data_IF_648576717668
#
_entry.id   IF_648576717668
#
_cell.length_a   1.000
_cell.length_b   1.000
_cell.length_c   1.000
_cell.angle_alpha   90.00
_cell.angle_beta   90.00
_cell.angle_gamma   90.00
#
_symmetry.space_group_name_H-M   'P 1'
#
loop_
_entity.id
_entity.type
_entity.pdbx_description
1 polymer ?
#
# COMPACT_ATOMS: atom_id res chain seq x y z
N UNK A 1 -2.61 -10.32 -13.49
CA UNK A 1 -3.52 -9.56 -14.32
C UNK A 1 -4.25 -8.49 -12.67
N UNK A 2 -4.34 -8.25 -11.92
CA UNK A 2 -4.47 -7.75 -11.00
C UNK A 2 -4.39 -6.20 -11.40
N UNK A 3 -2.87 -6.00 -12.06
CA UNK A 3 -2.08 -4.74 -12.50
C UNK A 3 -2.53 -4.22 -13.60
N UNK A 4 -3.70 -5.25 -14.77
CA UNK A 4 -3.78 -4.62 -15.71
C UNK A 4 -5.05 -3.90 -15.91
N UNK A 5 -6.09 -4.46 -15.07
CA UNK A 5 -7.46 -4.10 -14.55
C UNK A 5 -7.35 -2.71 -13.34
N UNK A 6 -6.03 -2.50 -12.40
CA UNK A 6 -6.11 -1.67 -11.80
C UNK A 6 -5.27 -0.41 -12.60
N UNK A 7 -4.96 -0.62 -13.70
CA UNK A 7 -3.83 0.38 -14.78
C UNK A 7 -5.35 1.29 -15.71
N UNK A 8 -6.10 -0.08 -15.84
CA UNK A 8 -6.74 0.10 -17.26
C UNK A 8 -7.71 1.29 -16.14
N UNK A 9 -8.62 1.30 -15.02
CA UNK A 9 -9.53 1.80 -14.20
C UNK A 9 -8.71 3.19 -13.78
N UNK A 10 -7.25 3.23 -13.55
CA UNK A 10 -6.85 4.15 -13.32
C UNK A 10 -6.70 5.38 -14.67
N UNK A 11 -6.15 4.72 -15.80
CA UNK A 11 -6.22 5.47 -16.92
C UNK A 11 -7.26 5.93 -17.21
N UNK A 12 -8.58 5.84 -16.61
CA UNK A 12 -9.70 6.65 -16.85
C UNK A 12 -9.86 7.58 -15.19
N UNK A 13 -9.64 8.04 -14.79
CA UNK A 13 -9.37 9.04 -13.91
C UNK A 13 -7.72 9.46 -12.97
N UNK A 14 -7.16 10.38 -13.66
CA UNK A 14 -6.20 10.72 -13.00
C UNK A 14 -5.88 11.40 -11.72
N UNK A 15 -6.73 11.80 -11.67
CA UNK A 15 -6.81 13.04 -10.22
C UNK A 15 -7.11 12.00 -8.93
N UNK A 16 -7.97 10.83 -8.98
CA UNK A 16 -8.35 9.47 -8.34
C UNK A 16 -7.61 8.64 -7.87
N UNK A 17 -6.43 8.45 -8.47
CA UNK A 17 -5.24 7.50 -8.04
C UNK A 17 -4.82 7.64 -6.82
N UNK A 18 -4.75 8.37 -6.59
CA UNK A 18 -4.15 8.41 -4.75
C UNK A 18 -5.21 7.90 -3.44
N UNK A 19 -6.65 7.94 -4.03
CA UNK A 19 -7.38 7.80 -3.07
C UNK A 19 -7.75 6.35 -3.33
N UNK A 20 -7.84 5.85 -4.69
CA UNK A 20 -7.31 4.23 -5.50
C UNK A 20 -6.47 3.63 -4.24
N UNK A 21 -5.25 3.58 -4.29
CA UNK A 21 -4.18 3.36 -3.71
C UNK A 21 -4.72 3.49 -2.36
N UNK A 22 -5.18 4.40 -1.43
CA UNK A 22 -5.31 4.34 -0.15
C UNK A 22 -6.10 3.18 0.09
N UNK A 23 -7.02 2.45 -0.86
CA UNK A 23 -8.53 2.13 -0.40
C UNK A 23 -7.95 0.67 -0.41
N UNK A 24 -6.73 0.29 -1.98
CA UNK A 24 -6.30 -0.67 -2.21
C UNK A 24 -5.71 -1.35 -0.68
N UNK A 25 -4.48 -0.37 -0.01
CA UNK A 25 -4.11 -0.36 1.01
C UNK A 25 -4.73 -1.25 2.50
N UNK A 26 -6.14 -0.68 2.37
CA UNK A 26 -7.17 -0.68 3.20
C UNK A 26 -7.80 -2.04 3.00
N UNK A 27 -8.00 -2.35 1.91
CA UNK A 27 -8.71 -3.89 1.44
C UNK A 27 -7.43 -4.52 1.81
N UNK A 28 -6.25 -4.54 1.84
CA UNK A 28 -4.89 -5.77 2.14
C UNK A 28 -5.22 -5.85 3.55
N UNK A 29 -5.37 -4.37 4.19
CA UNK A 29 -5.36 -5.01 5.78
C UNK A 29 -6.30 -5.80 5.82
N UNK A 30 -7.64 -5.08 5.16
CA UNK A 30 -9.07 -6.53 6.05
C UNK A 30 -8.48 -7.70 5.28
N UNK A 31 -7.85 -8.08 4.56
CA UNK A 31 -7.37 -9.13 4.26
C UNK A 31 -6.96 -9.90 5.20
N UNK A 32 -5.27 -9.13 6.05
CA UNK A 32 -4.44 -9.92 6.60
C UNK A 32 -5.46 -9.95 8.44
N UNK A 33 -6.50 -8.85 8.22
CA UNK A 33 -7.27 -8.96 9.57
C UNK A 33 -8.00 -10.16 9.51
N UNK A 34 -8.54 -10.93 8.51
CA UNK A 34 -9.48 -11.63 7.84
C UNK A 34 -8.21 -13.24 8.34
N UNK A 35 -7.46 -13.29 7.59
CA UNK A 35 -6.15 -14.43 8.23
C UNK A 35 -5.71 -14.84 9.60
N UNK A 36 -5.51 -13.49 10.12
CA UNK A 36 -5.31 -13.57 11.48
C UNK A 36 -6.54 -14.48 12.60
N UNK A 37 -7.46 -14.35 12.42
CA UNK A 37 -8.66 -15.10 13.13
C UNK A 37 -8.22 -16.82 12.63
N UNK A 38 -7.15 -17.62 11.87
CA UNK A 38 -7.03 -19.16 11.90
C UNK A 38 -7.68 -20.18 11.47
N UNK A 39 -9.12 -19.69 11.06
CA UNK A 39 -9.87 -19.85 10.30
C UNK A 39 -9.93 -20.34 8.77
N UNK A 40 -9.74 -22.20 8.05
CA UNK A 40 -9.91 -22.17 6.95
C UNK A 40 -10.34 -20.92 5.40
N UNK A 41 -11.61 -21.46 5.99
CA UNK A 41 -12.33 -20.73 4.67
C UNK A 41 -12.69 -18.79 4.72
N UNK A 42 -12.05 -18.26 6.22
CA UNK A 42 -11.18 -16.87 6.22
C UNK A 42 -9.83 -16.81 5.75
N UNK A 43 -9.08 -18.16 5.59
CA UNK A 43 -7.59 -17.86 5.01
C UNK A 43 -7.95 -17.45 3.89
N UNK A 44 -8.54 -18.46 2.97
CA UNK A 44 -9.09 -18.11 1.45
C UNK A 44 -9.36 -17.30 1.23
N UNK A 45 -10.26 -16.32 1.71
CA UNK A 45 -10.78 -15.11 1.56
C UNK A 45 -9.80 -14.18 1.58
N UNK A 46 -9.20 -13.73 2.76
CA UNK A 46 -7.98 -13.26 3.33
C UNK A 46 -7.50 -12.91 2.35
N UNK A 47 -6.76 -14.67 1.90
CA UNK A 47 -5.54 -14.65 0.77
C UNK A 47 -5.89 -13.89 -0.43
N UNK A 48 -6.75 -13.87 -0.55
CA UNK A 48 -6.86 -13.44 -2.19
C UNK A 48 -7.59 -11.88 -1.98
N UNK A 49 -8.24 -11.34 -1.19
CA UNK A 49 -8.09 -9.90 -0.78
C UNK A 49 -7.30 -9.28 -0.63
N UNK A 50 -6.08 -9.71 0.43
CA UNK A 50 -4.35 -9.25 0.35
C UNK A 50 -3.66 -9.52 -0.92
N UNK A 51 -3.96 -10.30 -1.78
CA UNK A 51 -3.46 -10.13 -3.02
C UNK A 51 -3.82 -9.28 -3.71
N UNK A 52 -5.28 -9.29 -4.04
CA UNK A 52 -6.02 -8.04 -4.66
C UNK A 52 -5.55 -6.55 -4.06
N UNK A 53 -5.82 -5.85 -2.96
CA UNK A 53 -4.87 -5.19 -2.28
C UNK A 53 -3.86 -4.63 -2.06
N UNK A 54 -2.64 -5.57 -1.88
CA UNK A 54 -1.63 -5.27 -1.48
C UNK A 54 -0.92 -5.33 -2.94
N UNK A 55 -1.10 -5.95 -4.31
CA UNK A 55 -0.10 -5.95 -5.59
C UNK A 55 -0.46 -5.07 -6.69
N UNK A 56 -1.74 -4.06 -6.28
CA UNK A 56 -1.78 -3.27 -7.46
C UNK A 56 -1.74 -2.17 -7.35
N UNK A 57 -1.17 -1.38 -6.27
CA UNK A 57 -0.81 -0.05 -5.60
C UNK A 57 0.23 0.58 -6.42
N UNK A 58 1.37 -0.23 -6.53
CA UNK A 58 3.06 0.35 -6.28
C UNK A 58 2.85 1.45 -7.74
N UNK A 59 2.22 0.52 -9.11
CA UNK A 59 1.91 1.12 -10.77
C UNK A 59 1.36 2.42 -10.20
N UNK A 60 0.26 2.10 -9.51
CA UNK A 60 -0.19 3.52 -9.16
C UNK A 60 -0.16 4.72 -8.57
N UNK A 61 0.79 4.34 -7.32
CA UNK A 61 1.35 5.00 -6.69
C UNK A 61 2.33 5.80 -7.59
N UNK A 62 2.97 5.44 -8.81
CA UNK A 62 4.69 5.72 -9.24
C UNK A 62 3.96 7.06 -10.10
N UNK A 63 2.98 6.64 -11.11
CA UNK A 63 2.04 7.21 -12.23
C UNK A 63 1.27 8.59 -11.45
N UNK A 64 0.70 8.21 -10.05
CA UNK A 64 0.59 9.43 -9.46
C UNK A 64 1.52 10.73 -9.08
N UNK A 65 2.45 10.28 -8.59
CA UNK A 65 3.43 10.53 -8.10
C UNK A 65 4.49 11.51 -9.35
N UNK A 66 4.65 10.87 -10.18
CA UNK A 66 5.18 11.45 -11.21
C UNK A 66 4.02 12.45 -12.54
N UNK A 67 3.22 12.50 -11.85
CA UNK A 67 2.12 13.26 -12.23
C UNK A 67 1.80 14.92 -11.54
N UNK A 68 1.97 14.31 -10.35
CA UNK A 68 1.44 15.05 -9.37
C UNK A 68 2.62 16.21 -8.77
N UNK A 69 4.07 15.98 -8.90
CA UNK A 69 4.88 16.70 -8.49
C UNK A 69 5.63 16.50 -9.47
N UNK A 70 6.09 18.32 -8.95
CA UNK A 70 6.86 19.08 -10.29
C UNK A 70 8.56 18.67 -10.37
N UNK A 71 8.88 17.55 -9.50
CA UNK A 71 10.32 17.11 -9.68
C UNK A 71 10.22 16.21 -10.87
N UNK A 72 11.67 15.63 -11.37
CA UNK A 72 12.12 14.74 -12.45
C UNK A 72 11.08 13.70 -11.90
N UNK A 73 11.03 12.65 -13.00
CA UNK A 73 10.15 11.36 -12.60
C UNK A 73 11.43 10.35 -12.16
N UNK A 74 12.32 10.19 -12.78
CA UNK A 74 13.38 9.63 -12.17
C UNK A 74 13.98 9.98 -10.86
N UNK A 75 13.92 11.50 -10.36
CA UNK A 75 14.14 11.60 -9.10
C UNK A 75 12.75 10.75 -8.14
N UNK A 76 11.68 10.70 -8.54
CA UNK A 76 10.37 10.28 -7.96
C UNK A 76 10.50 8.72 -7.78
N UNK A 77 11.01 7.90 -8.88
CA UNK A 77 11.08 6.60 -8.89
C UNK A 77 12.17 6.51 -8.11
N UNK A 78 13.63 6.88 -7.73
CA UNK A 78 14.51 6.64 -6.52
C UNK A 78 13.92 6.49 -5.11
N UNK A 79 13.17 7.62 -5.02
CA UNK A 79 12.55 8.03 -3.90
C UNK A 79 11.74 6.77 -3.48
N UNK A 80 10.88 6.52 -4.29
CA UNK A 80 10.18 5.20 -4.50
C UNK A 80 10.64 4.02 -4.22
N UNK A 81 11.22 3.76 -5.19
CA UNK A 81 12.46 2.52 -4.93
C UNK A 81 12.90 2.39 -3.75
N UNK A 82 13.72 3.02 -3.75
CA UNK A 82 14.63 3.39 -2.04
C UNK A 82 13.63 3.04 -0.61
N UNK A 83 12.51 3.63 -0.53
CA UNK A 83 11.18 2.97 0.41
C UNK A 83 10.73 1.86 0.05
N UNK A 84 10.67 1.04 -0.79
CA UNK A 84 10.43 -0.43 -1.21
C UNK A 84 11.14 -1.12 -1.17
N UNK A 85 12.09 -1.08 -1.81
CA UNK A 85 13.69 -1.89 -1.09
C UNK A 85 14.08 -2.07 0.10
N UNK A 86 14.01 -1.20 1.08
CA UNK A 86 14.66 -0.92 2.15
C UNK A 86 13.40 -1.51 2.92
N UNK A 87 11.95 -1.46 2.72
CA UNK A 87 11.05 -2.11 3.08
C UNK A 87 11.05 -3.91 3.13
N UNK A 88 10.92 -4.11 2.18
CA UNK A 88 11.38 -5.43 1.36
C UNK A 88 12.80 -6.40 1.93
N UNK A 89 13.60 -5.59 2.55
CA UNK A 89 14.90 -5.93 3.39
C UNK A 89 14.77 -6.19 4.61
N UNK A 90 13.91 -5.22 5.34
CA UNK A 90 14.18 -5.31 6.99
C UNK A 90 12.52 -5.89 7.33
N UNK A 91 10.96 -6.24 5.95
CA UNK A 91 10.32 -6.77 6.82
C UNK A 91 10.56 -8.15 6.86
N UNK A 92 11.38 -9.31 6.08
CA UNK A 92 11.14 -10.80 6.48
C UNK A 92 12.13 -10.49 8.01
N UNK A 93 12.97 -10.01 8.58
CA UNK A 93 13.80 -10.06 9.47
C UNK A 93 13.09 -9.58 10.53
N UNK A 94 12.13 -8.81 10.84
CA UNK A 94 10.87 -7.76 11.40
C UNK A 94 9.73 -8.70 11.90
N UNK A 95 9.36 -9.12 10.36
CA UNK A 95 8.28 -10.02 10.71
C UNK A 95 8.76 -11.83 11.01
N UNK A 96 10.05 -12.05 11.26
CA UNK A 96 10.63 -13.32 11.85
C UNK A 96 10.47 -13.35 13.39
N UNK A 97 10.75 -11.95 13.69
CA UNK A 97 11.16 -11.46 14.76
C UNK A 97 9.80 -11.26 16.06
N UNK A 98 8.65 -10.85 15.08
CA UNK A 98 7.70 -10.82 15.91
C UNK A 98 6.74 -11.96 15.86
N UNK A 99 7.05 -13.01 14.78
CA UNK A 99 6.32 -14.42 14.38
C UNK A 99 7.01 -15.17 15.97
N UNK A 100 8.25 -15.32 16.37
CA UNK A 100 8.92 -16.19 17.42
C UNK A 100 8.71 -15.26 18.68
N UNK A 101 8.28 -14.25 18.67
CA UNK A 101 8.06 -13.37 20.03
C UNK A 101 6.49 -13.73 20.29
N UNK A 102 5.75 -13.03 19.37
CA UNK A 102 4.27 -12.45 19.70
C UNK A 102 3.68 -14.13 18.71
N UNK A 103 4.00 -14.58 18.23
CA UNK A 103 3.32 -15.35 17.22
C UNK A 103 2.95 -15.18 16.25
N UNK A 104 2.26 -15.97 15.30
CA UNK A 104 1.28 -15.81 13.91
C UNK A 104 0.75 -14.57 13.76
N UNK A 105 -0.25 -14.90 14.88
CA UNK A 105 -1.60 -14.26 14.92
C UNK A 105 -1.04 -12.90 14.81
N UNK A 106 -0.64 -12.20 16.00
CA UNK A 106 0.02 -10.46 16.28
C UNK A 106 1.11 -10.31 15.01
N UNK A 107 1.84 -10.73 14.63
CA UNK A 107 2.41 -10.68 13.45
C UNK A 107 1.82 -10.29 12.55
N UNK A 108 0.66 -10.85 11.71
CA UNK A 108 0.12 -11.06 10.80
C UNK A 108 -0.66 -9.15 11.34
N UNK A 109 -1.30 -9.36 12.55
CA UNK A 109 -2.04 -7.82 12.90
C UNK A 109 -1.42 -6.22 12.62
N UNK A 110 0.32 -6.58 13.26
CA UNK A 110 1.34 -5.64 13.25
C UNK A 110 1.71 -5.27 11.81
N UNK A 111 1.38 -6.45 10.67
CA UNK A 111 1.84 -5.77 9.33
C UNK A 111 0.40 -5.33 8.83
N UNK A 112 -0.77 -5.09 9.33
CA UNK A 112 -2.19 -4.78 8.72
C UNK A 112 -2.14 -3.35 9.33
N UNK A 113 -1.48 -3.29 10.49
CA UNK A 113 -1.05 -1.89 10.93
C UNK A 113 -0.12 -1.22 10.37
N UNK A 114 0.63 -1.72 9.87
CA UNK A 114 2.01 -1.40 8.98
C UNK A 114 0.85 -0.37 7.81
N UNK A 115 0.37 -1.49 6.92
CA UNK A 115 -0.14 -0.92 6.02
C UNK A 115 -1.25 0.01 6.18
N UNK A 116 -1.62 0.02 7.54
CA UNK A 116 -2.85 1.70 7.76
C UNK A 116 -1.63 2.72 7.94
N UNK A 117 -0.43 2.61 8.14
CA UNK A 117 0.28 3.67 8.52
C UNK A 117 0.55 4.14 7.73
N UNK A 118 1.21 3.33 5.87
CA UNK A 118 1.13 4.09 4.77
C UNK A 118 0.42 4.44 4.33
N UNK A 119 -1.38 4.09 4.26
CA UNK A 119 -2.11 4.23 3.83
C UNK A 119 -2.55 6.37 4.26
N UNK A 120 -2.03 6.38 5.31
CA UNK A 120 -2.41 7.74 6.28
C UNK A 120 -1.01 8.43 5.80
N UNK A 121 0.24 7.59 5.82
CA UNK A 121 1.17 8.58 5.37
C UNK A 121 0.38 8.78 3.94
N UNK A 122 -0.07 8.18 2.83
CA UNK A 122 -0.44 8.77 1.42
C UNK A 122 -1.37 9.89 1.54
N UNK A 123 -2.04 9.63 2.53
CA UNK A 123 -3.22 10.49 2.63
C UNK A 123 -2.57 12.16 2.77
N UNK A 124 -2.13 12.29 4.06
CA UNK A 124 -1.36 13.06 5.05
C UNK A 124 -0.60 13.65 3.70
N UNK A 125 0.49 13.06 2.70
CA UNK A 125 1.00 14.05 1.53
C UNK A 125 0.14 14.71 0.74
N UNK A 126 -1.16 13.77 0.26
CA UNK A 126 -2.25 14.47 -0.36
C UNK A 126 -2.84 15.33 0.13
N UNK A 127 -3.29 15.62 0.90
CA UNK A 127 -3.83 17.05 2.14
C UNK A 127 -2.66 18.20 2.06
N UNK A 128 -1.39 17.74 2.54
CA UNK A 128 -0.46 18.81 2.24
C UNK A 128 -0.43 19.16 1.20
N UNK A 129 -0.04 18.56 -0.53
CA UNK A 129 0.21 19.00 -1.78
C UNK A 129 -1.24 19.91 -2.17
N UNK A 130 -2.36 19.61 -1.64
CA UNK A 130 -3.80 20.71 -1.67
C UNK A 130 -3.64 21.25 -1.26
N UNK A 131 -3.07 22.04 0.35
CA UNK A 131 -2.97 22.66 0.80
C UNK A 131 -2.20 23.64 0.23
N UNK A 132 -0.82 23.71 -0.40
CA UNK A 132 0.12 23.83 -0.99
C UNK A 132 -0.39 24.77 -2.15
N UNK A 133 -1.07 24.06 -3.13
CA UNK A 133 -2.02 24.70 -4.79
C UNK A 133 -2.64 25.73 -4.29
N UNK A 134 -3.56 25.65 -2.92
CA UNK A 134 -4.41 26.95 -2.49
C UNK A 134 -3.87 27.82 -2.03
N UNK A 135 -2.26 28.13 -1.27
CA UNK A 135 -1.96 29.18 -1.30
C UNK A 135 -0.95 29.43 -2.74
N UNK A 136 -0.96 29.28 -3.87
CA UNK A 136 -0.45 29.78 -5.20
C UNK A 136 -1.64 30.48 -6.11
#
# INVERSE_FOLDING_TARGET
MIRIVAGFIADQRPDINVLFVIGMMLLGMLGLVLISFHVPSLFLLGSFVTVIGLFGWNGLLVAAAIRLLSVSPVKILGWLQMGFFMGAALAPMVFGILMSTLGVRWAIIITAVCAVIGALMILYGEILRRATLNIS
#
